data_IF_346491696059
#
_entry.id   IF_346491696059
#
_cell.length_a   1.000
_cell.length_b   1.000
_cell.length_c   1.000
_cell.angle_alpha   90.00
_cell.angle_beta   90.00
_cell.angle_gamma   90.00
#
_symmetry.space_group_name_H-M   'P 1'
#
loop_
_entity.id
_entity.type
_entity.pdbx_description
1 polymer ?
#
# COMPACT_ATOMS: atom_id res chain seq x y z
N UNK A 1 8.99 16.41 -19.22
CA UNK A 1 8.28 15.39 -18.47
C UNK A 1 8.90 14.70 -17.53
N UNK A 2 8.14 14.80 -15.85
CA UNK A 2 9.29 14.31 -15.21
C UNK A 2 8.88 12.23 -15.46
N UNK A 3 10.12 12.01 -15.82
CA UNK A 3 9.97 10.30 -15.73
C UNK A 3 10.39 9.73 -14.66
N UNK A 4 9.28 9.74 -13.99
CA UNK A 4 9.55 8.59 -12.58
C UNK A 4 10.58 7.58 -13.14
N UNK A 5 11.83 7.21 -12.69
CA UNK A 5 12.28 6.22 -12.83
C UNK A 5 12.83 5.40 -12.03
N UNK A 6 12.08 4.68 -11.82
CA UNK A 6 12.02 3.23 -10.64
C UNK A 6 13.35 2.68 -10.08
N UNK A 7 14.34 2.56 -10.85
CA UNK A 7 15.50 1.99 -10.96
C UNK A 7 16.85 3.06 -10.25
N UNK A 8 16.32 4.17 -9.76
CA UNK A 8 17.56 4.66 -7.88
C UNK A 8 16.65 4.66 -6.88
N UNK A 9 17.44 3.31 -6.22
CA UNK A 9 16.99 3.02 -4.99
C UNK A 9 16.67 4.27 -4.05
N UNK A 10 17.18 5.60 -4.52
CA UNK A 10 17.11 6.73 -3.46
C UNK A 10 15.32 6.93 -3.29
N UNK A 11 14.76 6.93 -4.61
CA UNK A 11 13.08 7.41 -4.72
C UNK A 11 12.78 6.44 -4.17
N UNK A 12 12.88 5.16 -4.34
CA UNK A 12 12.20 3.89 -3.28
C UNK A 12 12.37 3.68 -2.18
N UNK A 13 13.15 4.01 -1.55
CA UNK A 13 13.64 4.20 0.08
C UNK A 13 12.94 5.35 0.66
N UNK A 14 12.80 6.42 -0.25
CA UNK A 14 12.06 7.59 0.44
C UNK A 14 10.55 7.16 0.95
N UNK A 15 9.90 7.04 -0.15
CA UNK A 15 8.56 5.92 -0.27
C UNK A 15 8.52 5.02 0.49
N UNK A 16 9.32 4.02 0.41
CA UNK A 16 8.98 3.05 1.29
C UNK A 16 9.28 3.73 3.03
N UNK A 17 10.30 4.66 3.17
CA UNK A 17 10.23 5.38 4.13
C UNK A 17 9.08 5.97 4.73
N UNK A 18 8.55 6.70 3.63
CA UNK A 18 7.08 7.46 4.60
C UNK A 18 5.91 6.22 5.05
N UNK A 19 6.19 4.71 4.16
CA UNK A 19 5.36 3.99 4.11
C UNK A 19 5.30 3.31 5.63
N UNK A 20 6.73 2.60 5.75
CA UNK A 20 7.12 1.94 6.93
C UNK A 20 7.09 3.13 8.45
N UNK A 21 7.31 4.61 8.05
CA UNK A 21 6.83 5.37 9.25
C UNK A 21 5.24 5.60 10.20
N UNK A 22 4.79 5.66 8.76
CA UNK A 22 3.78 6.01 8.81
C UNK A 22 2.78 4.51 9.69
N UNK A 23 3.13 3.54 9.13
CA UNK A 23 2.51 1.96 9.49
C UNK A 23 3.24 1.93 11.18
N UNK A 24 4.43 2.19 11.17
CA UNK A 24 4.76 1.77 12.52
C UNK A 24 4.27 3.08 13.65
N UNK A 25 4.31 4.28 13.30
CA UNK A 25 3.21 5.02 14.68
C UNK A 25 2.30 5.41 14.45
N UNK A 26 1.45 4.54 13.83
CA UNK A 26 -0.11 4.96 13.93
C UNK A 26 -0.88 3.40 13.75
N UNK A 27 -0.32 2.53 12.74
CA UNK A 27 -1.07 0.88 13.41
C UNK A 27 -0.30 0.03 14.30
N UNK A 28 -0.89 0.19 15.27
CA UNK A 28 -0.91 -0.13 16.46
C UNK A 28 -1.50 -1.03 16.96
N UNK A 29 -1.32 -2.36 18.00
CA UNK A 29 -2.27 -3.30 18.70
C UNK A 29 -3.29 -4.18 17.36
N UNK A 30 -4.30 -4.14 17.62
CA UNK A 30 -4.82 -4.94 16.25
C UNK A 30 -4.40 -4.51 15.11
N UNK A 31 -4.08 -3.18 14.81
CA UNK A 31 -3.76 -3.18 13.34
C UNK A 31 -2.38 -2.77 12.74
N UNK A 32 -1.75 -3.44 13.78
CA UNK A 32 -0.37 -3.59 13.42
C UNK A 32 0.06 -4.31 12.41
N UNK A 33 0.80 -4.03 11.49
CA UNK A 33 1.17 -4.51 9.87
C UNK A 33 2.56 -5.54 10.00
N UNK A 34 3.59 -4.34 10.94
CA UNK A 34 5.00 -5.01 11.09
C UNK A 34 5.51 -5.38 11.74
N UNK A 35 6.26 -6.06 12.45
CA UNK A 35 7.04 -6.25 13.32
C UNK A 35 7.82 -4.93 13.90
N UNK A 36 8.92 -4.63 13.04
CA UNK A 36 9.10 -3.17 12.82
C UNK A 36 9.38 -2.63 11.73
N UNK A 37 9.83 -1.51 11.47
CA UNK A 37 10.15 -0.37 10.81
C UNK A 37 11.12 -1.20 9.74
N UNK A 38 12.14 -2.14 9.92
CA UNK A 38 13.34 -2.77 9.37
C UNK A 38 12.69 -3.57 8.91
N UNK A 39 11.12 -4.44 9.05
CA UNK A 39 10.70 -5.25 8.39
C UNK A 39 9.58 -4.83 7.90
N UNK A 40 8.85 -4.10 7.84
CA UNK A 40 8.45 -3.29 6.92
C UNK A 40 9.74 -2.96 5.38
N UNK A 41 10.51 -2.31 6.09
CA UNK A 41 11.65 -1.90 4.75
C UNK A 41 12.17 -3.07 3.99
N UNK A 42 12.46 -4.15 4.62
CA UNK A 42 12.76 -5.51 3.75
C UNK A 42 11.48 -5.63 3.00
N UNK A 43 10.29 -6.01 3.66
CA UNK A 43 9.36 -6.58 3.01
C UNK A 43 9.15 -5.76 1.64
N UNK A 44 8.71 -4.31 1.93
CA UNK A 44 8.53 -3.56 0.66
C UNK A 44 9.94 -3.07 -0.20
N UNK A 45 10.93 -3.78 0.23
CA UNK A 45 12.16 -3.61 -0.60
C UNK A 45 12.00 -4.96 -1.72
N UNK A 46 11.80 -5.96 -1.09
CA UNK A 46 12.10 -7.38 -2.01
C UNK A 46 11.29 -8.19 -2.00
N UNK A 47 9.91 -7.95 -1.49
CA UNK A 47 8.51 -8.68 -2.10
C UNK A 47 6.96 -8.29 -2.77
N UNK A 48 7.58 -6.41 -2.95
CA UNK A 48 6.26 -5.76 -3.23
C UNK A 48 7.12 -5.43 -4.79
N UNK A 49 6.31 -5.56 -5.84
CA UNK A 49 6.70 -4.76 -7.21
C UNK A 49 6.79 -3.13 -6.46
N UNK A 50 7.59 -2.02 -7.52
CA UNK A 50 6.94 -0.40 -7.14
C UNK A 50 6.10 -0.17 -7.80
N UNK A 51 5.45 -0.81 -8.60
CA UNK A 51 4.27 -0.56 -9.58
C UNK A 51 4.26 0.89 -10.13
N UNK A 52 3.38 1.57 -10.19
CA UNK A 52 2.80 2.94 -11.22
C UNK A 52 1.62 3.42 -10.19
N UNK A 53 1.55 4.65 -9.93
CA UNK A 53 0.33 5.74 -9.99
C UNK A 53 -1.07 5.66 -10.73
N UNK A 54 -0.80 5.19 -11.75
CA UNK A 54 -1.86 5.01 -12.65
C UNK A 54 -2.58 3.56 -12.29
N UNK A 55 -2.31 2.69 -11.67
CA UNK A 55 -2.27 1.61 -11.12
C UNK A 55 -2.38 0.98 -10.20
N UNK A 56 -3.05 2.35 -9.13
CA UNK A 56 -3.30 2.82 -7.01
C UNK A 56 -3.64 1.82 -6.78
N UNK A 57 -4.44 1.08 -7.38
CA UNK A 57 -5.31 -0.14 -7.03
C UNK A 57 -4.39 -1.47 -6.57
N UNK A 58 -3.18 -2.21 -7.31
CA UNK A 58 -2.70 -3.19 -7.16
C UNK A 58 -1.76 -3.43 -5.91
N UNK A 59 -1.02 -4.74 -5.86
CA UNK A 59 -0.25 -5.01 -4.90
C UNK A 59 1.12 -4.55 -4.84
N UNK A 60 1.33 -3.15 -5.24
CA UNK A 60 2.49 -2.53 -5.26
C UNK A 60 2.69 -1.11 -4.28
N UNK A 61 4.35 -1.19 -4.10
CA UNK A 61 4.71 0.13 -3.65
C UNK A 61 3.91 1.67 -3.51
N UNK A 62 3.20 1.54 -4.36
CA UNK A 62 2.99 3.03 -5.15
C UNK A 62 0.90 3.33 -4.63
N UNK A 63 0.79 1.68 -4.54
CA UNK A 63 -0.60 1.83 -3.81
C UNK A 63 -0.48 1.98 -2.18
N UNK A 64 0.54 1.43 -1.77
CA UNK A 64 0.57 1.62 -0.45
C UNK A 64 0.67 2.92 0.03
N UNK A 65 1.68 3.70 -0.72
CA UNK A 65 2.31 5.17 -0.58
C UNK A 65 1.28 5.97 -0.60
N UNK A 66 0.05 5.74 -1.05
CA UNK A 66 -1.61 6.68 -1.28
C UNK A 66 -1.61 6.15 -0.05
N UNK A 67 -2.21 4.85 0.95
CA UNK A 67 -2.87 4.81 1.69
C UNK A 67 -2.30 5.23 2.91
N UNK A 68 -0.63 5.16 2.73
CA UNK A 68 0.01 5.53 3.93
C UNK A 68 -0.47 6.91 4.16
N UNK A 69 -0.87 8.01 3.13
CA UNK A 69 -1.03 8.99 3.55
C UNK A 69 -1.87 9.42 4.27
N UNK A 70 -3.61 8.14 4.59
CA UNK A 70 -4.65 8.18 5.02
C UNK A 70 -4.33 7.75 6.46
N UNK A 71 -3.03 6.62 6.71
CA UNK A 71 -3.36 6.10 7.96
C UNK A 71 -3.37 7.01 8.67
N UNK A 72 -2.95 8.32 9.25
CA UNK A 72 -3.23 9.34 10.19
C UNK A 72 -4.68 9.94 10.40
N UNK A 73 -5.67 9.61 9.60
CA UNK A 73 -6.57 10.61 9.46
C UNK A 73 -7.49 9.11 9.96
N UNK A 74 -7.43 8.01 9.37
CA UNK A 74 -8.47 6.96 9.80
C UNK A 74 -7.69 5.96 9.92
N UNK A 75 -7.04 5.05 10.53
CA UNK A 75 -5.70 4.17 10.84
C UNK A 75 -6.89 2.73 10.76
N UNK A 76 -7.97 2.57 11.07
CA UNK A 76 -8.88 1.49 11.19
C UNK A 76 -8.91 0.70 9.44
N UNK A 77 -9.43 1.95 8.83
CA UNK A 77 -9.49 1.79 7.31
C UNK A 77 -8.07 1.10 6.85
N UNK A 78 -6.69 2.25 7.06
CA UNK A 78 -5.85 2.27 5.69
C UNK A 78 -4.77 1.54 6.55
N UNK A 79 -4.84 1.23 7.73
CA UNK A 79 -3.65 0.47 8.13
C UNK A 79 -3.78 -1.23 7.51
N UNK A 80 -4.97 -1.62 7.20
CA UNK A 80 -4.86 -3.31 6.74
C UNK A 80 -4.23 -2.77 4.78
N UNK A 81 -4.43 -1.67 4.19
CA UNK A 81 -3.67 -1.22 3.04
C UNK A 81 -2.17 -1.03 2.71
N UNK A 82 -1.78 -1.11 3.89
CA UNK A 82 -0.28 -0.88 3.95
C UNK A 82 0.63 -2.06 3.96
N UNK A 83 0.02 -2.63 4.72
CA UNK A 83 0.76 -3.83 5.24
C UNK A 83 0.74 -5.00 4.53
N UNK A 84 1.45 -6.73 4.76
CA UNK A 84 1.36 -7.59 3.42
C UNK A 84 0.66 -7.89 2.96
N UNK A 85 -0.62 -8.18 3.28
CA UNK A 85 -1.80 -8.67 2.82
C UNK A 85 -2.52 -7.52 2.09
N UNK A 86 -2.01 -6.45 1.79
CA UNK A 86 -2.70 -5.45 1.41
C UNK A 86 -4.44 -4.72 1.44
N UNK A 87 -4.79 -5.58 2.29
CA UNK A 87 -6.16 -5.10 2.69
C UNK A 87 -7.23 -5.34 1.88
N UNK A 88 -7.24 -6.11 0.90
CA UNK A 88 -7.93 -5.81 -0.84
C UNK A 88 -7.69 -4.94 -1.38
N UNK A 89 -7.34 -3.49 -0.93
CA UNK A 89 -7.13 -2.02 -1.61
C UNK A 89 -5.90 -2.69 -2.34
N UNK A 90 -4.64 -2.86 -1.65
CA UNK A 90 -3.21 -3.25 -2.48
C UNK A 90 -3.26 -4.85 -2.54
N UNK A 91 -4.22 -5.04 -3.61
CA UNK A 91 -3.88 -6.37 -4.26
C UNK A 91 -3.75 -6.27 -5.98
N UNK A 92 -3.26 -7.54 -6.27
CA UNK A 92 -3.38 -7.74 -7.58
C UNK A 92 -4.90 -8.28 -8.07
N UNK A 93 -4.99 -6.98 -9.01
CA UNK A 93 -6.20 -7.20 -9.47
C UNK A 93 -6.83 -7.65 -11.07
N UNK A 94 -7.27 -8.64 -11.49
CA UNK A 94 -7.34 -8.55 -13.01
C UNK A 94 -8.44 -7.97 -13.97
N UNK A 95 -8.46 -8.03 -15.17
CA UNK A 95 -9.36 -7.83 -15.60
C UNK A 95 -11.10 -8.07 -15.02
N UNK A 96 -10.88 -9.42 -15.10
CA UNK A 96 -12.22 -10.03 -14.23
C UNK A 96 -12.70 -9.08 -13.09
N UNK A 97 -11.76 -8.85 -12.42
CA UNK A 97 -12.10 -8.32 -10.97
C UNK A 97 -12.54 -7.55 -11.22
N UNK A 98 -12.72 -5.84 -12.29
CA UNK A 98 -13.36 -5.27 -12.58
C UNK A 98 -15.10 -5.38 -13.01
N UNK A 99 -15.23 -6.36 -13.85
CA UNK A 99 -16.10 -6.71 -14.81
C UNK A 99 -17.49 -7.36 -13.71
N UNK A 100 -16.41 -8.09 -12.75
CA UNK A 100 -17.95 -8.91 -11.71
C UNK A 100 -17.68 -8.14 -10.69
N UNK A 101 -17.95 -6.63 -10.40
CA UNK A 101 -17.78 -6.45 -9.07
C UNK A 101 -19.39 -5.84 -9.28
N UNK A 102 -20.56 -6.26 -8.09
CA UNK A 102 -21.38 -6.04 -7.81
C UNK A 102 -22.21 -4.30 -7.69
N UNK A 103 -20.71 -3.66 -6.76
CA UNK A 103 -20.31 -2.68 -6.68
C UNK A 103 -19.33 -1.36 -6.88
N UNK A 104 -19.26 -0.77 -8.09
CA UNK A 104 -17.56 -0.22 -8.14
C UNK A 104 -17.18 0.67 -7.08
N UNK A 105 -18.00 1.11 -5.78
CA UNK A 105 -17.32 1.81 -4.76
C UNK A 105 -17.12 0.33 -3.84
N UNK A 106 -17.39 -0.88 -3.78
CA UNK A 106 -16.78 -1.69 -3.23
C UNK A 106 -15.21 -2.06 -3.50
N UNK A 107 -14.70 -1.80 -4.94
CA UNK A 107 -13.53 -1.74 -5.04
C UNK A 107 -12.49 -0.97 -4.15
N UNK A 108 -12.98 0.31 -3.95
CA UNK A 108 -12.35 1.38 -3.72
C UNK A 108 -11.95 1.42 -2.45
N UNK A 109 -12.68 0.97 -1.28
CA UNK A 109 -13.03 1.49 0.42
C UNK A 109 -13.45 0.43 0.62
N UNK A 110 -14.39 -0.92 0.86
CA UNK A 110 -14.58 -2.00 1.79
C UNK A 110 -14.87 -3.35 1.65
N UNK A 111 -14.30 -3.84 2.01
CA UNK A 111 -14.91 -5.51 2.68
C UNK A 111 -14.77 -5.65 4.13
N UNK A 112 -15.20 -5.20 4.98
CA UNK A 112 -15.03 -5.68 5.96
C UNK A 112 -15.73 -7.05 6.10
#
# INVERSE_FOLDING_TARGET
GLTFDPSTDVERQLIIDLICTAAQTFCNGTLQQYSSVDDCTQYLMTKVPYGSYDRGDQGTVACRAIHAYFVPLLPSVHCPHVGPTGGGACTDKTIDFYYNQPNFLGCACEQE
#
